data_IF_572477660147
#
_entry.id   IF_572477660147
#
_cell.length_a   1.000
_cell.length_b   1.000
_cell.length_c   1.000
_cell.angle_alpha   90.00
_cell.angle_beta   90.00
_cell.angle_gamma   90.00
#
_symmetry.space_group_name_H-M   'P 1'
#
loop_
_entity.id
_entity.type
_entity.pdbx_description
1 polymer ?
#
# COMPACT_ATOMS: atom_id res chain seq x y z
N UNK A 1 8.68 -9.40 -19.05
CA UNK A 1 8.34 -7.63 -19.28
C UNK A 1 9.68 -6.96 -19.14
N UNK A 2 10.12 -5.84 -19.31
CA UNK A 2 10.81 -5.03 -19.40
C UNK A 2 10.31 -3.69 -18.16
N UNK A 3 11.00 -3.65 -16.99
CA UNK A 3 10.03 -3.03 -15.97
C UNK A 3 11.41 -2.44 -15.31
N UNK A 4 11.08 -0.99 -15.02
CA UNK A 4 12.36 -0.88 -14.12
C UNK A 4 11.96 -0.88 -12.87
N UNK A 5 13.38 -1.04 -12.15
CA UNK A 5 13.35 -1.22 -10.60
C UNK A 5 14.34 -0.15 -9.69
N UNK A 6 13.28 0.50 -8.82
CA UNK A 6 14.08 1.97 -8.21
C UNK A 6 14.60 1.65 -7.10
N UNK A 7 15.75 2.31 -6.74
CA UNK A 7 16.20 2.35 -5.94
C UNK A 7 15.62 3.35 -4.86
N UNK A 8 15.57 2.99 -3.64
CA UNK A 8 14.71 3.59 -2.36
C UNK A 8 15.16 5.44 -2.86
N UNK A 9 16.35 5.85 -2.97
CA UNK A 9 17.12 7.22 -3.33
C UNK A 9 15.90 7.73 -4.41
N UNK A 10 16.22 7.12 -5.77
CA UNK A 10 15.10 7.47 -7.19
C UNK A 10 13.32 7.90 -6.83
N UNK A 11 13.24 6.55 -6.01
CA UNK A 11 11.66 6.35 -5.61
C UNK A 11 11.26 7.37 -4.70
N UNK A 12 12.12 8.11 -3.94
CA UNK A 12 12.06 9.29 -2.79
C UNK A 12 12.17 10.23 -3.72
N UNK A 13 13.22 10.23 -4.58
CA UNK A 13 13.10 11.82 -6.02
C UNK A 13 11.79 11.73 -6.83
N UNK A 14 11.33 10.75 -7.29
CA UNK A 14 10.36 10.87 -8.13
C UNK A 14 8.82 11.27 -7.37
N UNK A 15 8.43 10.47 -5.87
CA UNK A 15 7.33 10.84 -5.41
C UNK A 15 7.85 12.53 -4.84
N UNK A 16 8.59 12.85 -4.23
CA UNK A 16 9.01 14.47 -4.04
C UNK A 16 8.26 15.60 -5.68
N UNK A 17 8.86 15.02 -6.51
CA UNK A 17 8.18 15.80 -8.09
C UNK A 17 7.15 15.64 -8.43
N UNK A 18 5.94 14.15 -8.09
CA UNK A 18 5.05 14.44 -7.95
C UNK A 18 4.40 14.91 -7.37
N UNK A 19 4.89 15.13 -6.20
CA UNK A 19 3.90 16.36 -5.71
C UNK A 19 4.61 17.59 -5.52
N UNK A 20 5.38 17.96 -6.36
CA UNK A 20 5.59 19.36 -6.42
C UNK A 20 4.08 20.45 -7.08
N UNK A 21 4.83 21.80 -7.32
CA UNK A 21 3.71 22.33 -8.18
C UNK A 21 3.75 22.27 -9.69
N UNK A 22 4.90 21.83 -10.06
CA UNK A 22 5.05 21.03 -11.52
C UNK A 22 4.24 19.97 -11.44
N UNK A 23 3.94 19.16 -11.21
CA UNK A 23 3.22 18.13 -11.43
C UNK A 23 1.54 18.43 -10.45
N UNK A 24 1.44 18.46 -9.29
CA UNK A 24 0.66 18.96 -8.39
C UNK A 24 -0.39 17.64 -7.84
N UNK A 25 0.21 16.58 -7.79
CA UNK A 25 -0.12 15.81 -6.98
C UNK A 25 -0.14 16.03 -5.15
N UNK A 26 -1.32 16.16 -5.22
CA UNK A 26 -1.01 16.00 -3.13
C UNK A 26 -0.60 14.69 -2.71
N UNK A 27 0.03 14.55 -1.10
CA UNK A 27 0.23 13.28 -0.38
C UNK A 27 -1.41 12.90 -0.32
N UNK A 28 -2.65 13.26 0.05
CA UNK A 28 -3.41 12.67 0.06
C UNK A 28 -3.85 11.67 -1.17
N UNK A 29 -3.93 12.65 -2.51
CA UNK A 29 -3.93 11.79 -3.81
C UNK A 29 -3.59 10.35 -3.71
N UNK A 30 -1.86 10.69 -3.71
CA UNK A 30 -1.32 9.68 -4.86
C UNK A 30 -1.55 8.06 -2.98
N UNK A 31 -2.07 8.38 -1.77
CA UNK A 31 -1.98 7.31 -0.93
C UNK A 31 -3.78 6.84 -0.87
N UNK A 32 -4.39 7.81 -1.41
CA UNK A 32 -5.91 7.22 -1.47
C UNK A 32 -5.83 6.34 -3.35
N UNK A 33 -4.93 6.82 -4.15
CA UNK A 33 -4.82 6.15 -5.09
C UNK A 33 -4.28 4.58 -4.79
N UNK A 34 -3.01 4.45 -3.90
CA UNK A 34 -2.56 3.45 -3.39
C UNK A 34 -2.94 2.75 -2.52
N UNK A 35 -4.20 2.86 -1.61
CA UNK A 35 -4.87 2.27 -0.59
C UNK A 35 -5.64 1.49 -1.01
N UNK A 36 -6.39 2.17 -2.53
CA UNK A 36 -7.61 1.73 -3.18
C UNK A 36 -6.89 0.51 -4.05
N UNK A 37 -5.75 0.53 -4.28
CA UNK A 37 -4.86 -0.27 -5.84
C UNK A 37 -4.31 -1.20 -4.78
N UNK A 38 -4.12 -1.47 -3.69
CA UNK A 38 -3.78 -2.19 -2.71
C UNK A 38 -5.38 -3.12 -2.12
N UNK A 39 -6.03 -2.64 -2.39
CA UNK A 39 -7.66 -3.40 -1.71
C UNK A 39 -8.25 -3.87 -2.85
N UNK A 40 -7.93 -3.61 -4.13
CA UNK A 40 -8.58 -4.18 -5.28
C UNK A 40 -7.47 -5.22 -5.29
N UNK A 41 -6.41 -5.62 -5.10
CA UNK A 41 -5.55 -6.63 -5.43
C UNK A 41 -5.81 -7.30 -4.00
N UNK A 42 -5.94 -7.05 -3.06
CA UNK A 42 -6.70 -8.00 -2.23
C UNK A 42 -7.92 -8.98 -2.37
N UNK A 43 -8.96 -8.32 -3.01
CA UNK A 43 -10.38 -8.31 -3.34
C UNK A 43 -10.74 -8.99 -4.43
N UNK A 44 -9.53 -9.12 -5.32
CA UNK A 44 -9.32 -10.03 -6.53
C UNK A 44 -8.55 -11.38 -6.38
N UNK A 45 -8.01 -11.62 -5.01
CA UNK A 45 -7.53 -12.83 -4.80
C UNK A 45 -7.40 -13.73 -3.39
N UNK A 46 -8.04 -12.69 -2.70
CA UNK A 46 -9.20 -13.48 -1.82
C UNK A 46 -10.29 -13.48 -1.36
N UNK A 47 -11.34 -14.09 -1.47
CA UNK A 47 -12.66 -14.35 -1.59
C UNK A 47 -13.61 -14.29 -0.19
N UNK A 48 -14.53 -13.33 -0.18
CA UNK A 48 -15.12 -13.12 1.23
C UNK A 48 -15.22 -14.51 2.02
N UNK A 49 -15.74 -15.41 1.22
CA UNK A 49 -15.86 -16.71 2.34
C UNK A 49 -15.13 -16.89 3.13
N UNK A 50 -13.50 -17.36 2.19
CA UNK A 50 -12.30 -18.06 3.03
C UNK A 50 -11.92 -16.86 3.46
N UNK A 51 -11.66 -15.98 3.24
CA UNK A 51 -11.29 -14.89 4.09
C UNK A 51 -11.57 -13.56 4.43
N UNK A 52 -12.42 -13.75 5.26
CA UNK A 52 -13.15 -12.72 5.51
C UNK A 52 -12.43 -11.49 6.80
N UNK A 53 -12.22 -11.74 7.50
CA UNK A 53 -11.15 -11.43 8.38
C UNK A 53 -9.53 -10.98 8.01
N UNK A 54 -9.26 -9.72 8.62
CA UNK A 54 -8.02 -8.98 7.92
C UNK A 54 -7.29 -8.43 8.72
N UNK A 55 -6.25 -8.52 9.28
CA UNK A 55 -5.43 -7.86 10.26
C UNK A 55 -4.58 -6.69 9.20
N UNK A 56 -4.61 -5.33 9.56
CA UNK A 56 -3.58 -4.81 9.12
C UNK A 56 -2.70 -3.91 9.32
N UNK A 57 -1.20 -4.61 9.52
CA UNK A 57 0.17 -3.46 10.64
C UNK A 57 0.31 -2.63 9.97
N UNK A 58 -0.26 -0.97 10.56
CA UNK A 58 0.54 -0.14 9.80
C UNK A 58 1.69 0.57 10.54
N UNK A 59 2.75 0.71 9.51
CA UNK A 59 4.07 1.88 10.45
C UNK A 59 3.78 3.19 9.93
N UNK A 60 4.80 3.69 10.96
CA UNK A 60 4.62 5.54 10.96
C UNK A 60 4.54 6.29 9.91
N UNK A 61 5.00 5.68 8.65
CA UNK A 61 5.63 6.27 7.33
C UNK A 61 4.77 6.24 6.28
N UNK A 62 4.70 6.35 5.00
CA UNK A 62 3.51 6.58 4.19
C UNK A 62 3.14 5.22 3.86
N UNK A 63 4.04 4.31 3.33
CA UNK A 63 3.45 2.54 3.78
C UNK A 63 2.13 2.34 4.66
N UNK A 64 2.35 3.03 5.79
CA UNK A 64 1.35 2.77 7.05
C UNK A 64 0.03 3.75 6.97
N UNK A 65 0.14 4.83 6.03
CA UNK A 65 -1.23 5.57 5.42
C UNK A 65 -1.41 4.79 4.57
N UNK A 66 -0.87 4.38 3.21
CA UNK A 66 -1.43 3.41 2.34
C UNK A 66 -1.85 2.30 2.52
N UNK A 67 -2.05 1.68 3.90
CA UNK A 67 -2.32 0.56 4.96
C UNK A 67 -3.91 0.96 5.54
N UNK A 68 -3.89 2.10 6.18
CA UNK A 68 -4.76 2.97 6.77
C UNK A 68 -6.19 3.37 5.90
N UNK A 69 -5.66 3.57 4.54
CA UNK A 69 -6.71 3.80 3.30
C UNK A 69 -7.50 2.32 2.52
N UNK A 70 -6.35 1.73 2.59
CA UNK A 70 -6.60 0.04 1.64
C UNK A 70 -7.18 -0.66 3.17
N UNK A 71 -7.54 -0.13 4.50
CA UNK A 71 -8.11 -0.53 5.44
C UNK A 71 -9.73 -0.17 5.15
N UNK A 72 -9.95 0.92 4.93
CA UNK A 72 -11.02 1.93 4.74
C UNK A 72 -11.76 0.99 3.65
N UNK A 73 -10.79 0.98 2.35
CA UNK A 73 -11.53 0.43 1.09
C UNK A 73 -11.91 -0.93 1.36
N UNK A 74 -11.11 -2.19 2.09
CA UNK A 74 -11.49 -3.10 2.33
C UNK A 74 -12.50 -3.36 3.07
N UNK A 75 -12.97 -2.61 4.33
CA UNK A 75 -14.17 -2.82 4.80
C UNK A 75 -15.39 -2.28 4.10
N UNK A 76 -15.19 -1.34 3.13
CA UNK A 76 -16.43 -1.41 2.02
C UNK A 76 -16.39 -2.24 1.17
N UNK A 77 -15.41 -2.97 0.95
CA UNK A 77 -15.67 -3.98 0.01
C UNK A 77 -16.21 -5.52 0.61
N UNK A 78 -16.81 -5.65 1.91
CA UNK A 78 -17.42 -6.29 3.04
C UNK A 78 -16.17 -6.89 4.06
N UNK A 79 -15.03 -6.63 3.80
CA UNK A 79 -13.76 -7.70 5.21
C UNK A 79 -14.42 -6.95 6.49
N UNK A 80 -14.08 -7.85 7.40
CA UNK A 80 -14.26 -7.81 8.37
C UNK A 80 -12.53 -6.95 8.92
N UNK A 81 -12.43 -6.16 9.15
CA UNK A 81 -10.88 -5.09 9.07
C UNK A 81 -10.61 -4.71 10.33
N UNK A 82 -9.54 -5.36 11.00
CA UNK A 82 -8.73 -5.14 11.79
C UNK A 82 -7.46 -3.99 11.90
N UNK A 83 -7.19 -3.07 12.28
CA UNK A 83 -5.65 -2.27 11.70
C UNK A 83 -5.30 -2.43 13.08
N UNK A 84 -3.89 -2.85 12.96
CA UNK A 84 -3.04 -2.47 14.00
C UNK A 84 -1.47 -1.06 14.10
N UNK A 85 -1.73 -0.55 14.71
CA UNK A 85 -1.12 0.89 14.54
C UNK A 85 -0.28 1.03 15.60
N UNK A 86 1.10 0.95 15.87
CA UNK A 86 1.64 0.75 17.30
C UNK A 86 2.22 2.16 17.78
N UNK A 87 2.65 2.90 16.11
CA UNK A 87 3.16 4.05 15.92
C UNK A 87 3.00 4.93 15.31
N UNK A 88 2.02 5.54 15.75
CA UNK A 88 0.77 6.52 14.94
C UNK A 88 1.99 8.35 14.28
N UNK A 89 1.52 8.19 13.05
CA UNK A 89 1.92 9.69 12.79
C UNK A 89 1.38 10.92 13.01
N UNK A 90 1.75 11.72 13.63
CA UNK A 90 1.05 13.29 14.11
C UNK A 90 1.01 14.55 13.13
N UNK A 91 0.84 13.89 11.88
CA UNK A 91 0.32 14.85 10.46
C UNK A 91 -0.67 15.09 10.47
N UNK A 92 -1.52 15.66 9.92
CA UNK A 92 -3.18 16.05 10.06
C UNK A 92 -3.58 15.12 8.64
N UNK A 93 -2.40 14.76 8.14
CA UNK A 93 -3.17 13.87 6.65
C UNK A 93 -3.48 12.44 7.73
N UNK A 94 -2.70 12.07 8.79
CA UNK A 94 -2.82 10.58 9.39
C UNK A 94 -3.91 10.81 10.47
N UNK A 95 -3.93 11.92 10.93
CA UNK A 95 -5.41 12.08 11.86
C UNK A 95 -6.38 11.57 11.22
N UNK A 96 -6.44 12.87 10.14
CA UNK A 96 -7.66 11.89 9.12
C UNK A 96 -7.80 11.14 8.35
N UNK A 97 -7.07 10.13 8.02
CA UNK A 97 -7.19 8.92 7.74
C UNK A 97 -7.75 7.87 9.25
N UNK A 98 -7.22 8.16 10.32
CA UNK A 98 -7.87 7.71 11.77
C UNK A 98 -9.40 7.90 12.48
N UNK A 99 -9.45 9.32 11.68
CA UNK A 99 -10.98 9.76 11.71
C UNK A 99 -11.78 8.84 10.84
N UNK A 100 -11.69 8.82 9.75
CA UNK A 100 -12.00 7.85 8.58
C UNK A 100 -12.62 6.42 8.98
N UNK A 101 -11.30 6.06 9.67
CA UNK A 101 -11.72 4.66 10.63
C UNK A 101 -12.41 4.70 11.21
N UNK A 102 -12.64 5.67 12.02
CA UNK A 102 -13.83 5.86 13.18
C UNK A 102 -14.80 5.24 12.52
N UNK A 103 -15.22 6.33 11.77
CA UNK A 103 -16.32 6.77 11.00
C UNK A 103 -16.98 5.19 10.20
N UNK A 104 -16.04 4.62 9.90
CA UNK A 104 -16.26 3.47 9.18
C UNK A 104 -16.17 2.20 10.02
N UNK A 105 -16.36 2.64 11.15
CA UNK A 105 -16.25 1.38 12.20
C UNK A 105 -15.24 0.61 12.70
N UNK A 106 -13.99 0.99 11.80
CA UNK A 106 -12.79 0.09 11.69
C UNK A 106 -11.81 0.07 12.93
N UNK A 107 -11.82 -0.78 14.10
CA UNK A 107 -10.64 -1.48 15.06
C UNK A 107 -9.70 -1.05 14.78
N UNK A 108 -8.75 0.20 15.12
CA UNK A 108 -7.63 0.66 15.44
C UNK A 108 -6.52 -0.24 16.92
N UNK A 109 -5.68 -0.58 16.68
CA UNK A 109 -5.00 -1.24 18.28
C UNK A 109 -4.10 -0.94 18.31
N UNK A 110 -3.52 -0.27 19.27
CA UNK A 110 -2.28 0.48 19.75
C UNK A 110 -1.30 -0.48 20.86
N UNK A 111 -1.87 -1.20 21.31
CA UNK A 111 -0.79 -2.11 22.00
C UNK A 111 -1.03 -3.67 21.53
N UNK A 112 -0.55 -4.98 21.39
CA UNK A 112 -0.16 -5.96 21.75
C UNK A 112 0.16 -6.43 22.63
N UNK A 113 -1.01 -7.41 23.60
CA UNK A 113 -0.27 -8.33 24.92
C UNK A 113 -0.12 -9.38 23.96
N UNK A 114 1.05 -9.81 24.51
CA UNK A 114 2.02 -11.18 24.67
C UNK A 114 1.08 -12.24 25.75
N UNK A 115 0.01 -12.36 26.00
CA UNK A 115 -0.21 -13.42 27.24
C UNK A 115 0.23 -14.91 26.64
N UNK A 116 1.17 -15.52 27.51
CA UNK A 116 1.68 -16.98 27.67
C UNK A 116 2.81 -17.56 27.24
N UNK A 117 3.24 -16.78 26.12
CA UNK A 117 4.59 -17.30 25.14
C UNK A 117 5.83 -17.72 25.60
N UNK A 118 6.14 -19.14 25.70
CA UNK A 118 7.08 -19.40 26.06
C UNK A 118 7.97 -19.93 24.27
N UNK A 119 8.57 -19.88 24.26
CA UNK A 119 9.29 -20.07 22.64
C UNK A 119 7.95 -19.55 21.48
N UNK A 120 8.47 -18.55 21.01
CA UNK A 120 7.90 -18.19 20.29
C UNK A 120 8.91 -17.65 18.87
N UNK A 121 9.15 -18.91 17.55
CA UNK A 121 9.86 -18.12 16.74
C UNK A 121 9.27 -17.85 15.82
N UNK A 122 9.70 -16.64 15.42
CA UNK A 122 8.99 -15.72 14.59
C UNK A 122 9.27 -15.95 13.12
N UNK A 123 8.50 -16.67 12.34
CA UNK A 123 8.51 -16.64 11.10
C UNK A 123 7.82 -15.76 10.23
N UNK A 124 7.92 -14.89 9.62
CA UNK A 124 7.21 -13.98 8.79
C UNK A 124 7.27 -14.32 7.32
N UNK A 125 6.61 -15.26 7.09
CA UNK A 125 6.34 -15.50 5.60
C UNK A 125 5.65 -15.10 4.60
N UNK A 126 5.92 -13.97 3.83
CA UNK A 126 4.93 -13.09 3.01
C UNK A 126 4.54 -14.25 1.79
N UNK A 127 3.08 -14.62 1.64
CA UNK A 127 2.96 -14.84 0.00
C UNK A 127 2.88 -13.90 -1.11
N UNK A 128 2.49 -12.67 -0.69
CA UNK A 128 2.40 -11.65 -2.13
C UNK A 128 3.17 -10.56 -1.63
N UNK A 129 3.76 -9.61 -2.87
CA UNK A 129 4.28 -8.05 -2.62
C UNK A 129 3.76 -7.04 -3.22
N UNK A 130 3.31 -6.38 -3.20
CA UNK A 130 2.71 -5.41 -3.50
C UNK A 130 3.73 -4.18 -3.67
N UNK A 131 3.97 -3.91 -5.07
CA UNK A 131 4.81 -2.45 -5.10
C UNK A 131 4.08 -1.21 -5.45
N UNK A 132 4.22 -0.32 -4.84
CA UNK A 132 3.39 0.88 -5.21
C UNK A 132 4.12 1.50 -6.33
N UNK A 133 3.65 2.52 -7.23
CA UNK A 133 4.75 3.29 -8.41
C UNK A 133 5.25 2.51 -9.05
N UNK A 134 6.41 1.96 -9.04
CA UNK A 134 7.38 1.11 -9.67
C UNK A 134 7.89 0.04 -8.47
N UNK A 135 8.68 -1.26 -8.94
CA UNK A 135 8.82 -2.04 -7.51
C UNK A 135 10.60 -1.71 -7.27
N UNK A 136 11.01 -2.05 -5.98
CA UNK A 136 11.92 -1.29 -5.38
C UNK A 136 13.53 -2.66 -5.88
N UNK A 137 14.50 -2.08 -6.07
CA UNK A 137 15.57 -3.09 -6.58
C UNK A 137 15.42 -4.23 -5.53
N UNK A 138 15.31 -4.28 -4.45
CA UNK A 138 15.40 -5.40 -3.17
C UNK A 138 14.20 -6.68 -4.01
N UNK A 139 13.51 -6.21 -4.44
CA UNK A 139 12.42 -7.52 -5.06
C UNK A 139 12.89 -7.58 -6.31
N UNK A 140 13.86 -7.20 -7.23
CA UNK A 140 14.62 -8.33 -8.34
C UNK A 140 14.20 -9.66 -8.32
N UNK A 141 14.33 -10.32 -7.63
CA UNK A 141 14.65 -11.84 -7.39
C UNK A 141 13.32 -12.23 -6.26
N UNK A 142 12.40 -11.35 -6.26
CA UNK A 142 11.59 -11.88 -6.03
C UNK A 142 10.48 -13.11 -6.31
N UNK A 143 9.89 -14.43 -6.13
CA UNK A 143 9.64 -15.64 -7.01
C UNK A 143 7.99 -15.74 -6.55
N UNK A 144 7.43 -15.34 -5.42
CA UNK A 144 6.17 -14.89 -5.01
C UNK A 144 5.32 -14.18 -5.68
N UNK A 145 3.92 -14.14 -4.99
CA UNK A 145 2.92 -13.50 -6.32
C UNK A 145 3.36 -11.69 -5.91
N UNK A 146 3.64 -11.46 -7.05
CA UNK A 146 4.22 -10.01 -7.34
C UNK A 146 3.04 -8.61 -8.09
N UNK A 147 2.91 -7.87 -7.46
CA UNK A 147 1.50 -6.95 -7.76
C UNK A 147 2.46 -5.69 -8.02
N UNK A 148 1.85 -4.71 -8.84
CA UNK A 148 2.57 -3.63 -9.13
C UNK A 148 1.09 -2.46 -9.15
N UNK A 149 0.95 -1.48 -7.99
CA UNK A 149 -0.14 -0.62 -7.79
C UNK A 149 0.15 0.38 -8.17
N UNK A 150 -0.58 1.32 -8.26
CA UNK A 150 -0.26 2.91 -8.53
C UNK A 150 -0.29 3.25 -9.58
N UNK A 151 -1.44 3.56 -10.43
CA UNK A 151 -1.33 3.73 -11.53
C UNK A 151 -1.49 5.28 -11.93
N UNK A 152 -0.55 6.18 -11.46
CA UNK A 152 -0.77 7.41 -11.38
C UNK A 152 0.91 8.52 -11.77
N UNK A 153 1.96 7.26 -12.30
CA UNK A 153 2.62 8.11 -13.23
C UNK A 153 2.85 8.82 -14.59
N UNK A 154 2.82 10.08 -14.21
CA UNK A 154 2.33 11.31 -15.96
C UNK A 154 3.70 10.53 -16.71
N UNK A 155 3.40 10.86 -18.23
CA UNK A 155 3.87 10.51 -19.28
C UNK A 155 5.13 11.73 -18.88
N UNK A 156 4.91 12.43 -18.66
CA UNK A 156 6.53 14.03 -18.38
C UNK A 156 7.71 12.89 -17.53
N UNK A 157 6.87 12.25 -16.69
CA UNK A 157 8.02 11.25 -15.49
C UNK A 157 8.17 10.49 -15.98
N UNK A 158 7.78 9.75 -16.48
CA UNK A 158 7.85 8.30 -17.35
C UNK A 158 9.22 8.81 -18.48
N UNK A 159 9.16 9.96 -19.22
CA UNK A 159 10.31 10.30 -20.13
C UNK A 159 11.48 10.94 -19.53
N UNK A 160 11.28 11.73 -18.49
CA UNK A 160 12.37 12.73 -17.74
C UNK A 160 13.09 11.49 -16.86
N UNK A 161 12.73 10.37 -16.51
CA UNK A 161 13.81 9.33 -15.93
C UNK A 161 14.10 8.21 -16.97
N UNK A 162 13.40 7.89 -18.31
CA UNK A 162 13.95 6.95 -18.93
C UNK A 162 13.04 5.52 -18.33
N UNK A 163 11.72 5.86 -17.49
CA UNK A 163 11.39 4.50 -16.96
C UNK A 163 10.60 3.65 -17.84
N UNK A 164 10.73 2.13 -18.00
CA UNK A 164 10.15 1.29 -17.99
C UNK A 164 8.79 1.13 -17.49
N UNK A 165 7.99 1.26 -17.65
CA UNK A 165 6.34 1.33 -16.47
C UNK A 165 5.31 0.07 -17.51
N UNK A 166 5.14 -0.82 -17.02
CA UNK A 166 4.13 -2.09 -17.33
C UNK A 166 2.89 -1.41 -17.77
N UNK A 167 1.77 -2.12 -18.95
CA UNK A 167 1.37 -1.48 -19.27
C UNK A 167 -0.28 -2.11 -18.80
N UNK A 168 -1.44 -1.09 -18.01
CA UNK A 168 -1.87 -1.36 -16.85
C UNK A 168 -3.39 -1.59 -17.73
N UNK A 169 -4.35 -2.87 -17.85
CA UNK A 169 -5.40 -3.14 -18.76
C UNK A 169 -6.71 -2.63 -18.15
N UNK A 170 -7.06 -1.59 -19.09
CA UNK A 170 -8.53 -0.99 -18.67
C UNK A 170 -8.29 -0.30 -17.66
N UNK A 171 -9.56 -0.10 -16.75
CA UNK A 171 -9.48 0.71 -15.69
C UNK A 171 -8.39 0.24 -14.40
N UNK A 172 -8.09 -0.57 -14.78
CA UNK A 172 -7.15 -1.61 -13.21
C UNK A 172 -5.90 -0.52 -13.09
N UNK A 173 -6.10 -0.55 -11.34
CA UNK A 173 -5.11 0.42 -10.67
C UNK A 173 -3.91 -0.02 -10.68
N UNK A 174 -3.88 -1.82 -10.96
CA UNK A 174 -2.79 -2.44 -10.51
C UNK A 174 -2.43 -3.82 -12.00
N UNK A 175 -1.25 -4.25 -11.63
CA UNK A 175 -1.43 -5.49 -12.61
C UNK A 175 -0.20 -6.52 -11.48
N UNK A 176 -0.52 -7.61 -12.01
CA UNK A 176 0.55 -8.62 -11.58
C UNK A 176 1.99 -8.53 -12.79
N UNK A 177 3.04 -8.71 -12.13
CA UNK A 177 4.33 -8.81 -12.84
C UNK A 177 5.03 -9.84 -12.74
#
# INVERSE_FOLDING_TARGET
>A
MKITYLSQALAKTIDNELMSDAVGYTTSQLMELAGLSISQIIFKNYDLVNFKKIIICCGPGNNGGDGLVAARHLKEFGYDVTVVYLKENNKILFKGLLKLLEHYEIPVLRSITLDGAQNIELCVESEMNISLMLPKEGLRNYTKKHFLGGRFLPASIIKKYNLDVPHFEGYNSYIQL
#
